data_IF_698562308091
#
_entry.id   IF_698562308091
#
_cell.length_a   1.000
_cell.length_b   1.000
_cell.length_c   1.000
_cell.angle_alpha   90.00
_cell.angle_beta   90.00
_cell.angle_gamma   90.00
#
_symmetry.space_group_name_H-M   'P 1'
#
loop_
_entity.id
_entity.type
_entity.pdbx_description
1 polymer ?
#
# COMPACT_ATOMS: atom_id res chain seq x y z
N UNK A 1 23.71 -3.58 -45.78
CA UNK A 1 21.99 -3.16 -45.53
C UNK A 1 21.16 -4.01 -44.17
N UNK A 2 22.09 -5.35 -44.13
CA UNK A 2 21.66 -5.95 -42.85
C UNK A 2 22.17 -6.01 -41.49
N UNK A 3 23.48 -5.04 -41.16
CA UNK A 3 24.23 -5.01 -40.66
C UNK A 3 23.78 -3.62 -39.53
N UNK A 4 23.26 -2.45 -40.55
CA UNK A 4 22.33 -0.94 -40.11
C UNK A 4 21.26 -1.63 -39.35
N UNK A 5 20.18 -2.20 -40.07
CA UNK A 5 19.20 -2.46 -39.39
C UNK A 5 19.04 -3.51 -37.96
N UNK A 6 20.11 -4.50 -37.88
CA UNK A 6 20.60 -4.97 -36.54
C UNK A 6 21.36 -3.78 -35.62
N UNK A 7 21.62 -3.25 -35.36
CA UNK A 7 22.20 -2.04 -34.74
C UNK A 7 20.73 -0.81 -34.72
N UNK A 8 20.09 -0.59 -35.62
CA UNK A 8 19.04 0.36 -35.00
C UNK A 8 18.00 -0.76 -34.28
N UNK A 9 17.89 -1.89 -34.32
CA UNK A 9 16.75 -2.94 -33.38
C UNK A 9 17.65 -2.69 -32.09
N UNK A 10 19.01 -2.93 -31.64
CA UNK A 10 19.79 -3.17 -30.94
C UNK A 10 19.43 -1.42 -29.81
N UNK A 11 19.53 -0.64 -30.79
CA UNK A 11 19.86 0.57 -30.06
C UNK A 11 18.31 0.94 -29.53
N UNK A 12 17.16 1.06 -30.14
CA UNK A 12 15.75 0.95 -30.26
C UNK A 12 15.30 -0.07 -28.90
N UNK A 13 15.89 -1.16 -28.94
CA UNK A 13 15.29 -2.12 -27.76
C UNK A 13 15.97 -1.68 -26.48
N UNK A 14 17.66 -1.28 -26.33
CA UNK A 14 18.12 -0.66 -25.23
C UNK A 14 17.63 0.95 -24.89
N UNK A 15 17.26 1.82 -25.82
CA UNK A 15 16.14 3.17 -25.48
C UNK A 15 14.71 2.42 -24.64
N UNK A 16 14.21 1.47 -25.27
CA UNK A 16 12.95 1.11 -24.88
C UNK A 16 13.08 0.57 -23.57
N UNK A 17 14.14 -0.75 -22.99
CA UNK A 17 14.51 -0.70 -21.84
C UNK A 17 14.92 0.41 -20.70
N UNK A 18 15.86 1.33 -20.99
CA UNK A 18 15.98 2.55 -20.13
C UNK A 18 14.84 3.55 -20.02
N UNK A 19 13.63 3.85 -20.83
CA UNK A 19 12.41 4.44 -20.89
C UNK A 19 11.89 3.70 -19.62
N UNK A 20 11.48 2.32 -19.84
CA UNK A 20 10.93 1.77 -18.64
C UNK A 20 11.45 1.30 -17.72
N UNK A 21 12.75 1.25 -17.39
CA UNK A 21 13.45 1.37 -16.35
C UNK A 21 13.60 2.78 -15.29
N UNK A 22 13.16 3.57 -16.39
CA UNK A 22 13.05 5.05 -15.46
C UNK A 22 11.00 5.52 -15.52
N UNK A 23 10.37 4.51 -15.36
CA UNK A 23 9.42 4.32 -14.84
C UNK A 23 9.60 4.19 -13.38
N UNK A 24 10.41 4.83 -12.53
CA UNK A 24 9.89 4.59 -11.49
C UNK A 24 8.78 5.53 -10.98
N UNK A 25 7.87 4.65 -10.45
CA UNK A 25 6.86 4.99 -9.57
C UNK A 25 7.90 6.43 -8.69
N UNK A 26 7.38 7.60 -8.91
CA UNK A 26 7.43 8.69 -8.39
C UNK A 26 6.57 9.23 -8.10
N UNK A 27 6.34 8.74 -6.19
CA UNK A 27 5.03 9.45 -5.79
C UNK A 27 5.45 10.36 -4.79
N UNK A 28 5.22 11.46 -5.16
CA UNK A 28 5.67 12.62 -4.76
C UNK A 28 4.48 13.03 -3.77
N UNK A 29 5.10 13.05 -2.17
CA UNK A 29 4.25 13.20 -1.30
C UNK A 29 4.38 14.60 -0.48
N UNK A 30 3.95 15.53 -0.63
CA UNK A 30 4.26 16.75 0.23
C UNK A 30 3.14 17.32 0.76
N UNK A 31 3.13 18.42 1.38
CA UNK A 31 2.49 19.53 2.27
C UNK A 31 2.52 20.80 2.23
N UNK A 32 1.38 22.26 1.88
CA UNK A 32 1.55 23.12 2.38
C UNK A 32 0.60 23.54 3.43
N UNK A 33 0.40 24.67 4.17
CA UNK A 33 -0.38 25.30 5.11
C UNK A 33 -1.88 24.94 4.83
N UNK A 34 -2.07 24.32 3.64
CA UNK A 34 -3.54 23.87 3.34
C UNK A 34 -4.21 22.57 3.17
N UNK A 35 -3.00 21.53 2.57
CA UNK A 35 -3.47 20.46 2.41
C UNK A 35 -2.05 19.61 2.00
N UNK A 36 -2.49 18.43 2.09
CA UNK A 36 -1.36 17.26 1.47
C UNK A 36 -1.26 17.41 0.14
N UNK A 37 -0.61 17.31 -0.83
CA UNK A 37 0.13 17.09 -1.68
C UNK A 37 0.44 15.95 -2.32
N UNK A 38 -0.17 15.50 -2.92
CA UNK A 38 -0.25 13.56 -3.72
C UNK A 38 0.73 14.57 -5.12
N UNK A 39 1.51 14.05 -5.60
CA UNK A 39 2.06 13.82 -7.28
C UNK A 39 1.53 15.32 -7.88
N UNK A 40 1.85 16.57 -7.27
CA UNK A 40 1.49 18.17 -7.45
C UNK A 40 -0.16 18.61 -7.02
N UNK A 41 -1.00 17.62 -6.63
CA UNK A 41 -2.59 17.72 -6.45
C UNK A 41 -2.73 17.79 -5.08
N UNK A 42 -3.36 19.20 -4.60
CA UNK A 42 -3.98 18.81 -3.32
C UNK A 42 -4.93 17.96 -3.41
N UNK A 43 -4.86 17.78 -1.82
CA UNK A 43 -5.91 16.60 -1.64
C UNK A 43 -6.24 16.99 -0.26
N UNK A 44 -7.47 16.60 0.01
CA UNK A 44 -8.04 16.37 1.28
C UNK A 44 -8.37 14.85 1.15
N UNK A 45 -7.73 14.04 2.65
CA UNK A 45 -8.04 12.85 2.15
C UNK A 45 -9.02 12.30 3.44
N UNK A 46 -10.31 11.63 2.54
CA UNK A 46 -11.07 10.85 3.70
C UNK A 46 -10.50 9.31 4.31
N UNK A 47 -10.57 9.60 5.17
CA UNK A 47 -10.05 7.68 5.94
C UNK A 47 -10.90 7.32 6.76
N UNK A 48 -10.90 5.67 6.53
CA UNK A 48 -11.92 4.99 7.52
C UNK A 48 -11.04 3.74 7.92
N UNK A 49 -11.09 3.49 8.97
CA UNK A 49 -10.61 2.29 9.62
C UNK A 49 -10.34 0.90 9.41
N UNK A 50 -9.59 0.14 9.16
CA UNK A 50 -10.22 -1.17 9.11
C UNK A 50 -9.34 -1.92 9.60
N UNK A 51 -9.08 -2.73 10.72
CA UNK A 51 -8.09 -3.15 11.11
C UNK A 51 -8.47 -4.92 10.81
N UNK A 52 -7.14 -5.15 9.95
CA UNK A 52 -7.19 -6.34 9.16
C UNK A 52 -7.64 -7.67 10.30
N UNK A 53 -6.91 -7.73 11.56
CA UNK A 53 -7.37 -8.88 11.72
C UNK A 53 -8.43 -9.48 12.54
N UNK A 54 -9.42 -7.97 12.74
CA UNK A 54 -10.97 -8.32 12.82
C UNK A 54 -11.75 -8.91 12.28
N UNK A 55 -11.07 -9.16 10.50
CA UNK A 55 -12.16 -9.94 9.90
C UNK A 55 -10.75 -11.15 9.24
N UNK A 56 -11.63 -11.78 8.41
CA UNK A 56 -11.38 -13.23 7.80
C UNK A 56 -10.01 -12.23 6.36
N UNK A 57 -9.13 -12.90 5.65
CA UNK A 57 -8.53 -12.58 4.56
C UNK A 57 -9.66 -12.85 3.33
N UNK A 58 -10.88 -13.67 3.24
CA UNK A 58 -11.72 -13.58 2.47
C UNK A 58 -12.52 -12.30 2.27
N UNK A 59 -12.48 -11.88 3.48
CA UNK A 59 -13.56 -10.79 3.70
C UNK A 59 -12.74 -9.19 3.46
N UNK A 60 -11.19 -9.28 3.49
CA UNK A 60 -10.98 -7.83 3.13
C UNK A 60 -11.44 -7.17 1.99
N UNK A 61 -10.71 -7.62 1.06
CA UNK A 61 -11.06 -7.12 -0.26
C UNK A 61 -12.78 -6.46 -0.51
N UNK A 62 -13.25 -7.52 0.01
CA UNK A 62 -15.00 -6.56 -0.33
C UNK A 62 -14.95 -5.53 1.02
N UNK A 63 -14.87 -5.80 2.00
CA UNK A 63 -14.57 -4.61 3.24
C UNK A 63 -13.99 -3.28 2.42
N UNK A 64 -13.06 -3.40 2.09
CA UNK A 64 -11.90 -2.22 1.32
C UNK A 64 -12.59 -1.62 -0.11
N UNK A 65 -13.26 -2.34 -0.74
CA UNK A 65 -14.28 -2.14 -2.13
C UNK A 65 -15.91 -1.12 -1.41
N UNK A 66 -16.07 -1.88 -0.38
CA UNK A 66 -16.84 -1.09 0.41
C UNK A 66 -16.58 0.14 0.72
N UNK A 67 -15.56 0.20 0.93
CA UNK A 67 -14.58 1.65 1.65
C UNK A 67 -14.61 2.58 0.52
N UNK A 68 -14.32 1.91 -0.42
CA UNK A 68 -13.84 2.87 -1.88
C UNK A 68 -15.16 3.35 -2.21
N UNK A 69 -16.22 2.44 -2.62
CA UNK A 69 -17.69 2.84 -2.85
C UNK A 69 -18.08 3.71 -2.06
N UNK A 70 -17.95 3.98 -0.67
CA UNK A 70 -18.33 4.82 0.69
C UNK A 70 -17.71 6.26 0.26
N UNK A 71 -16.56 6.45 -0.68
CA UNK A 71 -15.75 7.35 -0.95
C UNK A 71 -14.70 7.73 -0.01
N UNK A 72 -13.95 6.65 0.25
CA UNK A 72 -12.63 7.12 1.11
C UNK A 72 -11.48 6.81 0.31
N UNK A 73 -10.76 7.70 0.35
CA UNK A 73 -9.52 7.64 -0.11
C UNK A 73 -8.11 7.06 0.84
N UNK A 74 -8.50 6.61 1.88
CA UNK A 74 -7.41 6.00 2.40
C UNK A 74 -8.25 5.29 3.15
N UNK A 75 -7.16 3.73 3.12
CA UNK A 75 -7.54 2.74 4.66
C UNK A 75 -6.66 2.99 5.83
N UNK A 76 -6.99 3.25 7.36
CA UNK A 76 -6.24 3.17 7.93
C UNK A 76 -6.41 1.48 9.20
N UNK A 77 -5.02 1.64 9.38
CA UNK A 77 -5.09 0.04 10.22
C UNK A 77 -3.96 0.58 11.20
N UNK A 78 -4.52 0.18 12.16
CA UNK A 78 -3.00 -0.96 13.33
C UNK A 78 -2.68 -1.82 12.73
N UNK A 79 -1.45 -1.91 13.74
CA UNK A 79 -0.65 -3.46 13.61
C UNK A 79 0.03 -3.44 14.42
N UNK A 80 -0.89 -5.07 15.18
CA UNK A 80 -0.74 -5.49 16.68
C UNK A 80 0.12 -6.68 17.01
N UNK A 81 1.17 -5.64 17.59
CA UNK A 81 2.24 -6.17 17.92
C UNK A 81 2.22 -8.06 18.37
N UNK A 82 1.43 -8.15 19.47
CA UNK A 82 1.52 -9.21 20.12
C UNK A 82 0.78 -10.28 19.52
N UNK A 83 0.03 -10.08 18.62
CA UNK A 83 -0.59 -11.47 17.14
C UNK A 83 1.05 -11.22 15.90
N UNK A 84 1.85 -10.69 15.85
CA UNK A 84 2.79 -10.51 14.88
C UNK A 84 4.04 -11.18 15.57
N UNK A 85 4.08 -11.09 17.15
CA UNK A 85 5.05 -11.29 17.89
C UNK A 85 4.46 -12.49 19.25
N UNK A 86 3.69 -13.65 19.22
CA UNK A 86 3.06 -14.08 20.16
C UNK A 86 4.22 -14.69 21.32
N UNK A 87 5.64 -14.78 20.98
CA UNK A 87 6.67 -15.07 21.69
C UNK A 87 7.97 -14.76 21.58
N UNK A 88 9.09 -13.64 21.96
CA UNK A 88 9.89 -13.08 21.86
C UNK A 88 10.62 -13.80 20.55
N UNK A 89 11.08 -13.05 19.43
CA UNK A 89 11.81 -13.19 18.08
C UNK A 89 11.08 -14.67 17.33
N UNK A 90 9.85 -14.94 17.71
CA UNK A 90 8.84 -15.88 17.15
C UNK A 90 7.98 -14.99 15.98
N UNK A 91 7.88 -14.68 14.95
CA UNK A 91 6.84 -13.84 14.34
C UNK A 91 6.03 -14.70 13.30
N UNK A 92 4.78 -14.23 13.69
CA UNK A 92 3.85 -14.24 12.48
C UNK A 92 2.73 -13.25 11.65
N UNK A 93 3.10 -13.95 10.27
CA UNK A 93 2.50 -12.73 9.11
C UNK A 93 2.01 -13.59 8.09
N UNK A 94 0.89 -14.55 9.08
CA UNK A 94 -0.20 -16.37 8.17
C UNK A 94 -1.22 -15.67 8.36
N UNK A 95 -1.87 -16.20 7.04
CA UNK A 95 -3.64 -16.17 7.44
C UNK A 95 -4.13 -14.47 7.88
N UNK A 96 -5.17 -14.37 9.35
CA UNK A 96 -5.52 -12.97 9.36
C UNK A 96 -3.99 -12.38 9.68
N UNK A 97 -3.07 -12.64 9.86
CA UNK A 97 -2.23 -11.13 10.32
C UNK A 97 -1.19 -11.22 9.26
N UNK A 98 -1.60 -11.52 8.08
CA UNK A 98 -0.94 -11.38 6.32
C UNK A 98 -1.11 -10.04 6.30
N UNK A 99 -0.39 -8.71 7.74
CA UNK A 99 -0.11 -7.26 6.78
C UNK A 99 0.25 -7.01 5.26
N UNK A 100 0.78 -8.12 4.65
CA UNK A 100 1.42 -7.97 3.31
C UNK A 100 0.48 -8.37 2.20
N UNK A 101 -0.09 -8.66 2.40
CA UNK A 101 -1.28 -9.02 1.51
C UNK A 101 -2.20 -7.93 2.01
N UNK A 102 -2.70 -7.93 2.94
CA UNK A 102 -4.10 -6.75 3.32
C UNK A 102 -3.36 -5.59 2.41
N UNK A 103 -2.47 -5.00 3.04
CA UNK A 103 -1.48 -3.39 2.24
C UNK A 103 -1.62 -3.69 0.98
N UNK A 104 -1.22 -5.01 0.18
CA UNK A 104 -1.50 -5.16 -1.48
C UNK A 104 -3.11 -5.25 -1.65
N UNK A 105 -4.15 -5.69 -1.37
CA UNK A 105 -5.43 -5.49 -1.61
C UNK A 105 -5.65 -4.29 -1.23
N UNK A 106 -5.51 -3.07 -0.10
CA UNK A 106 -6.05 -1.77 -0.47
C UNK A 106 -4.82 -1.22 -1.55
N UNK A 107 -4.11 -1.61 -1.83
CA UNK A 107 -3.43 -1.02 -3.18
C UNK A 107 -3.91 -1.03 -4.51
N UNK A 108 -4.49 -2.54 -4.76
CA UNK A 108 -4.85 -3.09 -5.70
C UNK A 108 -6.29 -2.38 -6.10
N UNK A 109 -7.31 -1.86 -4.82
CA UNK A 109 -8.39 -1.44 -4.85
C UNK A 109 -8.71 0.18 -5.02
N UNK A 110 -7.02 0.71 -5.15
CA UNK A 110 -6.32 1.70 -5.78
C UNK A 110 -6.75 3.24 -4.17
N UNK A 111 -6.75 2.37 -3.47
CA UNK A 111 -6.89 3.59 -1.82
C UNK A 111 -5.87 3.67 -1.17
N UNK A 112 -4.81 4.65 -0.24
CA UNK A 112 -3.93 4.60 0.00
C UNK A 112 -3.66 3.92 1.46
N UNK A 113 -2.74 3.75 2.38
CA UNK A 113 -2.73 3.31 3.11
C UNK A 113 -2.19 4.13 4.60
N UNK A 114 -2.44 4.36 5.75
CA UNK A 114 -2.33 5.20 6.54
C UNK A 114 -1.84 3.75 8.19
N UNK A 115 -0.64 3.55 7.73
CA UNK A 115 -0.29 2.29 8.95
C UNK A 115 0.13 2.77 10.06
N UNK A 116 -0.90 2.45 11.21
CA UNK A 116 -0.45 2.65 12.29
C UNK A 116 0.62 1.70 13.24
N UNK A 117 2.21 1.43 13.14
CA UNK A 117 2.28 0.55 13.66
C UNK A 117 2.74 0.09 14.75
N UNK A 118 1.76 0.91 16.06
CA UNK A 118 2.31 0.67 17.37
C UNK A 118 3.53 1.52 18.16
N UNK A 119 4.33 0.15 18.78
CA UNK A 119 3.86 -0.99 19.37
C UNK A 119 3.06 -1.31 20.02
N UNK A 120 2.43 0.12 20.60
CA UNK A 120 1.26 0.19 21.63
C UNK A 120 0.13 0.86 21.04
N UNK A 121 -1.41 0.36 20.61
CA UNK A 121 -2.30 0.34 19.76
C UNK A 121 -3.61 1.14 20.71
N UNK A 122 -3.65 0.84 22.11
CA UNK A 122 -5.04 0.61 22.54
C UNK A 122 -5.82 0.03 21.68
N UNK A 123 -6.16 0.79 21.18
CA UNK A 123 -7.81 -0.69 19.95
C UNK A 123 -8.32 -1.35 20.55
N UNK A 124 -8.71 -1.17 21.86
CA UNK A 124 -9.51 -1.86 22.44
C UNK A 124 -9.28 -3.66 22.07
N UNK A 125 -8.12 -3.95 21.78
CA UNK A 125 -7.41 -4.86 22.05
C UNK A 125 -6.61 -5.45 22.97
N UNK A 126 -6.20 -6.72 23.32
CA UNK A 126 -5.65 -7.21 24.41
C UNK A 126 -4.59 -6.41 24.54
N UNK A 127 -4.16 -5.82 25.96
CA UNK A 127 -2.73 -5.77 26.49
C UNK A 127 -2.41 -4.26 24.97
N UNK A 128 -3.74 -3.59 24.61
CA UNK A 128 -3.64 -2.63 23.72
C UNK A 128 -2.21 -3.00 22.31
#
# INVERSE_FOLDING_TARGET
MGTTLVLTKILCFLLITMVIGSAMIQCSITYDKKAIVINGHRRILLSGSIHYPRSTPEMWEDLIKKAKDGGLDVIDTYVFWNGHEPSPGTYDFKGRYDLVRFIKTVQEVGLYVHLRIGPYVCAEWNFG
#
